data_IF_348335567019
#
_entry.id   IF_348335567019
#
_cell.length_a   1.000
_cell.length_b   1.000
_cell.length_c   1.000
_cell.angle_alpha   90.00
_cell.angle_beta   90.00
_cell.angle_gamma   90.00
#
_symmetry.space_group_name_H-M   'P 1'
#
loop_
_entity.id
_entity.type
_entity.pdbx_description
1 polymer ?
#
# COMPACT_ATOMS: atom_id res chain seq x y z
N UNK A 1 15.09 16.94 1.02
CA UNK A 1 14.56 16.15 1.07
C UNK A 1 12.96 15.48 2.50
N UNK A 2 12.21 16.45 2.60
CA UNK A 2 11.29 16.18 4.46
C UNK A 2 11.26 14.49 4.03
N UNK A 3 11.63 13.61 4.86
CA UNK A 3 10.81 12.40 4.76
C UNK A 3 9.88 12.56 5.86
N UNK A 4 8.34 12.53 4.79
CA UNK A 4 7.19 12.55 5.54
C UNK A 4 7.41 11.33 6.31
N UNK A 5 7.51 11.24 7.89
CA UNK A 5 6.84 9.75 8.55
C UNK A 5 5.60 10.45 8.65
N UNK A 6 5.00 9.42 8.14
CA UNK A 6 3.04 9.17 8.73
C UNK A 6 3.68 8.41 10.27
N UNK A 7 2.57 9.37 10.78
CA UNK A 7 2.61 8.40 12.17
C UNK A 7 1.57 7.47 11.69
N UNK A 8 2.34 5.95 12.36
CA UNK A 8 1.58 5.21 12.11
C UNK A 8 -0.39 5.23 12.83
N UNK A 9 -0.74 6.06 13.37
CA UNK A 9 -1.74 6.41 14.24
C UNK A 9 -2.86 7.55 13.07
N UNK A 10 -1.86 7.82 11.66
CA UNK A 10 -2.82 8.32 11.41
C UNK A 10 -3.41 7.07 9.74
N UNK A 11 -2.34 6.34 9.66
CA UNK A 11 -3.19 5.35 8.52
C UNK A 11 -3.90 4.63 9.18
N UNK A 12 -4.77 4.65 8.37
CA UNK A 12 -6.30 3.37 7.79
C UNK A 12 -5.87 2.67 7.30
N UNK A 13 -5.63 1.34 7.60
CA UNK A 13 -5.74 -0.14 6.95
C UNK A 13 -6.33 -0.72 6.92
N UNK A 14 -7.13 -0.44 5.51
CA UNK A 14 -8.24 -1.16 4.81
C UNK A 14 -7.70 -2.23 3.58
N UNK A 15 -6.44 -2.78 3.88
CA UNK A 15 -5.90 -4.06 3.05
C UNK A 15 -6.83 -4.82 3.05
N UNK A 16 -7.97 -5.18 4.01
CA UNK A 16 -8.72 -6.66 4.14
C UNK A 16 -9.45 -6.22 3.01
N UNK A 17 -9.77 -5.00 2.69
CA UNK A 17 -10.56 -5.05 0.94
C UNK A 17 -9.55 -5.52 -0.45
N UNK A 18 -8.27 -5.71 -0.26
CA UNK A 18 -7.44 -6.02 -0.94
C UNK A 18 -6.72 -7.08 -0.90
N UNK A 19 -7.32 -8.20 -1.21
CA UNK A 19 -6.52 -9.23 -0.89
C UNK A 19 -5.50 -9.78 -1.78
N UNK A 20 -6.12 -9.63 -2.91
CA UNK A 20 -5.23 -9.70 -4.35
C UNK A 20 -4.07 -9.31 -4.55
N UNK A 21 -3.82 -8.10 -4.11
CA UNK A 21 -3.09 -6.57 -4.22
C UNK A 21 -1.85 -6.88 -3.04
N UNK A 22 -2.58 -7.29 -1.80
CA UNK A 22 -2.00 -7.60 -0.61
C UNK A 22 -0.81 -8.59 -0.81
N UNK A 23 -1.42 -9.96 -1.67
CA UNK A 23 -0.71 -10.70 -1.79
C UNK A 23 0.63 -10.55 -3.18
N UNK A 24 0.05 -10.37 -4.13
CA UNK A 24 0.98 -9.38 -4.70
C UNK A 24 2.39 -8.44 -4.15
N UNK A 25 1.96 -8.10 -3.34
CA UNK A 25 2.88 -6.47 -2.38
C UNK A 25 3.55 -7.55 -1.68
N UNK A 26 3.27 -8.60 -0.82
CA UNK A 26 3.49 -9.54 -0.35
C UNK A 26 4.57 -10.10 -1.32
N UNK A 27 4.50 -10.83 -2.11
CA UNK A 27 5.60 -11.13 -2.95
C UNK A 27 6.55 -10.41 -4.06
N UNK A 28 6.04 -9.41 -3.87
CA UNK A 28 6.75 -8.26 -5.08
C UNK A 28 7.98 -7.68 -3.90
N UNK A 29 7.65 -7.57 -2.58
CA UNK A 29 8.53 -6.91 -1.75
C UNK A 29 9.27 -7.54 -0.97
N UNK A 30 8.64 -9.11 -0.66
CA UNK A 30 9.52 -10.14 -0.02
C UNK A 30 8.74 -9.86 1.59
N UNK A 31 7.53 -8.98 1.86
CA UNK A 31 7.01 -8.76 3.45
C UNK A 31 6.21 -9.79 3.61
N UNK A 32 6.15 -9.30 4.92
CA UNK A 32 4.84 -9.94 5.64
C UNK A 32 3.24 -9.35 5.29
N UNK A 33 1.75 -9.94 5.69
CA UNK A 33 1.04 -8.93 5.59
C UNK A 33 1.10 -8.01 6.25
N UNK A 34 1.13 -8.30 7.50
CA UNK A 34 1.33 -7.01 8.61
C UNK A 34 1.90 -5.96 8.17
N UNK A 35 3.18 -6.22 7.62
CA UNK A 35 3.90 -5.08 7.19
C UNK A 35 3.53 -3.86 5.68
N UNK A 36 2.08 -4.32 5.23
CA UNK A 36 1.18 -3.71 4.50
C UNK A 36 0.59 -3.28 4.86
N UNK A 37 -0.13 -1.66 4.80
CA UNK A 37 -1.07 -1.09 4.84
C UNK A 37 -1.38 -0.41 3.66
N UNK A 38 -2.83 -0.73 3.12
CA UNK A 38 -3.47 -0.22 2.00
C UNK A 38 -4.68 0.92 2.47
N UNK A 39 -3.95 2.39 2.79
CA UNK A 39 -5.00 3.08 3.40
C UNK A 39 -5.94 3.77 1.70
N UNK A 40 -7.20 3.37 1.91
CA UNK A 40 -7.84 3.32 0.64
C UNK A 40 -9.13 4.98 1.12
N UNK A 41 -9.10 5.20 2.45
CA UNK A 41 -9.46 6.57 2.89
C UNK A 41 -8.46 7.73 2.83
N UNK A 42 -7.20 7.76 2.39
CA UNK A 42 -6.39 8.85 2.67
C UNK A 42 -7.39 9.76 2.21
N UNK A 43 -6.52 11.27 2.85
CA UNK A 43 -6.78 12.27 2.80
C UNK A 43 -6.77 13.08 1.04
N UNK A 44 -5.74 12.52 0.29
CA UNK A 44 -5.13 12.80 -0.95
C UNK A 44 -6.49 12.52 -1.85
N UNK A 45 -7.29 11.38 -1.18
CA UNK A 45 -8.10 10.80 -2.67
C UNK A 45 -7.95 9.56 -3.43
N UNK A 46 -6.75 9.39 -3.24
CA UNK A 46 -5.70 7.71 -4.16
C UNK A 46 -5.73 6.94 -2.93
N UNK A 47 -5.83 5.94 -3.33
CA UNK A 47 -5.56 4.44 -2.25
C UNK A 47 -4.06 4.11 -2.76
N UNK A 48 -3.94 4.77 -1.03
CA UNK A 48 -2.52 4.45 -0.80
C UNK A 48 -1.70 3.51 -0.17
N UNK A 49 -0.55 3.04 -0.71
CA UNK A 49 0.29 1.75 -0.04
C UNK A 49 1.37 1.93 0.81
N UNK A 50 1.36 1.82 2.01
CA UNK A 50 2.19 1.48 2.68
C UNK A 50 3.21 0.19 3.29
N UNK A 51 4.14 0.15 3.32
CA UNK A 51 5.04 -1.00 3.26
C UNK A 51 6.05 -0.80 4.47
N UNK A 52 6.10 -1.67 5.46
CA UNK A 52 6.84 -1.16 6.90
C UNK A 52 6.77 -0.11 7.24
N UNK A 53 5.65 0.78 7.68
CA UNK A 53 5.06 1.96 7.69
C UNK A 53 6.09 3.18 6.89
N UNK A 54 6.03 2.96 5.57
CA UNK A 54 6.89 3.83 4.47
C UNK A 54 5.97 3.53 2.89
N UNK A 55 6.01 4.95 2.65
CA UNK A 55 4.89 5.28 1.38
C UNK A 55 6.07 4.23 0.24
N UNK A 56 4.76 3.69 -0.22
CA UNK A 56 5.31 2.58 -1.42
C UNK A 56 5.16 2.86 -2.70
N UNK A 57 3.57 3.58 -2.57
CA UNK A 57 2.93 4.36 -3.73
C UNK A 57 1.37 4.14 -3.74
N UNK A 58 0.89 4.10 -4.85
CA UNK A 58 -0.91 4.09 -5.14
C UNK A 58 -0.73 2.97 -5.80
N UNK A 59 -2.27 2.65 -5.42
CA UNK A 59 -3.15 1.49 -6.02
C UNK A 59 -4.02 2.87 -7.08
N UNK A 60 -3.07 2.55 -8.57
CA UNK A 60 -3.32 2.96 -9.66
C UNK A 60 -3.29 2.53 -10.61
N UNK A 61 -3.72 2.81 -12.10
CA UNK A 61 -4.02 1.54 -13.29
C UNK A 61 -1.99 1.82 -13.67
N UNK A 62 -0.85 1.94 -13.43
CA UNK A 62 0.19 1.45 -13.52
C UNK A 62 0.68 0.28 -12.09
N UNK A 63 -0.11 0.49 -10.85
CA UNK A 63 0.38 -0.26 -10.31
C UNK A 63 -0.52 -1.85 -10.72
N UNK A 64 -2.11 -1.35 -11.74
CA UNK A 64 -2.80 -2.85 -12.16
C UNK A 64 -2.32 -3.13 -13.15
N UNK A 65 -1.35 -2.32 -14.32
CA UNK A 65 -0.51 -3.11 -15.40
C UNK A 65 1.21 -3.74 -14.82
N UNK A 66 1.16 -3.25 -13.93
CA UNK A 66 2.22 -4.41 -13.00
C UNK A 66 1.53 -5.46 -12.51
N UNK A 67 0.31 -5.31 -11.87
CA UNK A 67 -0.19 -7.03 -11.11
C UNK A 67 -0.90 -7.98 -12.05
N UNK A 68 -1.70 -7.32 -13.31
CA UNK A 68 -1.78 -8.27 -14.40
C UNK A 68 -0.92 -9.06 -14.99
N UNK A 69 0.51 -8.84 -15.15
CA UNK A 69 1.40 -9.40 -15.02
C UNK A 69 1.90 -10.51 -14.00
N UNK A 70 1.19 -10.77 -12.80
CA UNK A 70 1.61 -11.41 -12.02
C UNK A 70 0.56 -12.83 -12.07
#
# INVERSE_FOLDING_TARGET
>A
MARIRYDLEDMRDNSANFPKEVKFLMHKHACARRDIVIDSQHPCGEDVIFIRGKWAGYIDERFYDEFDGF
#
